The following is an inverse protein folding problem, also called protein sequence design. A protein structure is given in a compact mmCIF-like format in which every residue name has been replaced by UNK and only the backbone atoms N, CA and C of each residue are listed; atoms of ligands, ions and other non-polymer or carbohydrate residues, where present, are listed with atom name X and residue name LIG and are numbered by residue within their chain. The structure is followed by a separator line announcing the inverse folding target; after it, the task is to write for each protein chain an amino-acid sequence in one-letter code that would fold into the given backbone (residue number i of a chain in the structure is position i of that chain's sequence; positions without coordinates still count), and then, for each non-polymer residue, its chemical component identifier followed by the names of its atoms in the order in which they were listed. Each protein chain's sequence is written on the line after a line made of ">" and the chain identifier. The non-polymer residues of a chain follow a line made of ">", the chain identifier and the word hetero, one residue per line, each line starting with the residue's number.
data_IF_520493152802
#
_entry.id   IF_520493152802
#
_cell.length_a   1.000
_cell.length_b   1.000
_cell.length_c   1.000
_cell.angle_alpha   90.00
_cell.angle_beta   90.00
_cell.angle_gamma   90.00
#
_symmetry.space_group_name_H-M   'P 1'
#
loop_
_entity.id
_entity.type
_entity.pdbx_description
1 polymer ?
#
# COMPACT_ATOMS: atom_id res chain seq x y z
N UNK A 1 -65.12 -5.09 -42.22
CA UNK A 1 -64.20 -5.70 -42.36
C UNK A 1 -63.04 -5.14 -41.41
N UNK A 2 -63.28 -4.65 -40.46
CA UNK A 2 -62.69 -5.15 -38.84
C UNK A 2 -60.59 -5.60 -39.33
N UNK A 3 -60.07 -3.95 -38.42
CA UNK A 3 -59.23 -4.93 -37.62
C UNK A 3 -58.87 -3.15 -37.09
N UNK A 4 -58.67 -3.41 -35.76
CA UNK A 4 -58.24 -3.02 -34.37
C UNK A 4 -56.83 -3.15 -34.44
N UNK A 5 -56.08 -1.94 -34.70
CA UNK A 5 -54.93 -2.04 -33.80
C UNK A 5 -54.64 -2.78 -32.03
N UNK A 6 -53.94 -3.26 -32.34
CA UNK A 6 -54.09 -4.05 -31.28
C UNK A 6 -52.61 -3.92 -30.47
N UNK A 7 -52.13 -3.25 -29.56
CA UNK A 7 -51.20 -3.86 -28.75
C UNK A 7 -50.37 -4.88 -28.25
N UNK A 8 -49.33 -5.39 -29.03
CA UNK A 8 -48.84 -6.59 -28.38
C UNK A 8 -47.63 -6.48 -27.24
N UNK A 9 -48.01 -6.57 -25.98
CA UNK A 9 -46.54 -6.80 -25.28
C UNK A 9 -46.37 -8.16 -25.52
N UNK A 10 -44.98 -8.52 -25.62
CA UNK A 10 -44.09 -9.48 -25.62
C UNK A 10 -43.55 -10.10 -24.72
N UNK A 11 -43.82 -11.12 -23.56
CA UNK A 11 -42.91 -11.38 -22.43
C UNK A 11 -41.95 -12.16 -22.60
N UNK A 12 -40.41 -12.01 -22.40
CA UNK A 12 -39.42 -12.58 -22.75
C UNK A 12 -38.58 -12.26 -21.43
N UNK A 13 -38.55 -12.43 -20.11
CA UNK A 13 -37.73 -12.36 -19.09
C UNK A 13 -37.09 -13.59 -18.85
N UNK A 14 -36.29 -14.19 -19.07
CA UNK A 14 -35.33 -15.59 -18.80
C UNK A 14 -33.62 -15.27 -19.25
N UNK A 15 -32.85 -15.47 -18.52
CA UNK A 15 -32.55 -15.98 -17.29
C UNK A 15 -31.09 -15.43 -16.57
N UNK A 16 -31.37 -14.86 -15.32
CA UNK A 16 -30.30 -15.44 -14.67
C UNK A 16 -30.25 -16.63 -14.08
N UNK A 17 -28.84 -17.24 -14.43
CA UNK A 17 -28.41 -18.33 -14.27
C UNK A 17 -27.94 -17.92 -12.78
N UNK A 18 -28.70 -18.49 -11.58
CA UNK A 18 -28.36 -18.84 -10.39
C UNK A 18 -27.18 -19.97 -10.54
N UNK A 19 -25.64 -19.44 -10.28
CA UNK A 19 -24.45 -20.95 -10.06
C UNK A 19 -25.21 -21.43 -8.53
N UNK A 20 -25.56 -22.22 -8.34
CA UNK A 20 -25.50 -22.62 -6.97
C UNK A 20 -24.20 -23.59 -6.93
N UNK A 21 -23.40 -23.31 -5.86
CA UNK A 21 -22.26 -23.92 -5.51
C UNK A 21 -22.80 -24.78 -4.50
N UNK A 22 -21.90 -26.18 -4.28
CA UNK A 22 -21.70 -27.48 -4.20
C UNK A 22 -21.98 -26.55 -2.02
N UNK A 23 -23.22 -26.90 -1.70
CA UNK A 23 -22.74 -26.89 0.13
C UNK A 23 -22.20 -28.15 0.40
N UNK A 24 -21.04 -28.03 0.71
CA UNK A 24 -20.62 -29.22 1.38
C UNK A 24 -21.14 -28.59 3.23
N UNK A 25 -21.81 -29.69 3.59
CA UNK A 25 -22.42 -29.87 4.97
C UNK A 25 -21.66 -29.89 5.68
N UNK A 26 -20.78 -29.28 6.30
CA UNK A 26 -19.79 -29.49 7.70
C UNK A 26 -20.97 -28.92 8.88
N UNK A 27 -21.18 -30.71 9.42
CA UNK A 27 -21.95 -30.24 10.51
C UNK A 27 -21.04 -28.87 11.82
N UNK A 28 -21.70 -28.03 12.44
CA UNK A 28 -21.43 -27.23 13.69
C UNK A 28 -20.80 -28.38 14.88
N UNK A 29 -19.71 -27.43 15.48
CA UNK A 29 -19.66 -27.37 16.70
C UNK A 29 -19.15 -25.63 16.79
N UNK A 30 -19.65 -25.44 17.89
CA UNK A 30 -19.65 -23.96 18.33
C UNK A 30 -17.96 -23.51 18.70
N UNK A 31 -16.78 -23.64 18.23
CA UNK A 31 -16.07 -23.34 18.42
C UNK A 31 -15.23 -23.73 17.05
N UNK A 32 -15.62 -22.91 15.87
CA UNK A 32 -14.98 -22.92 14.54
C UNK A 32 -13.49 -22.26 14.99
N UNK A 33 -12.50 -23.72 14.92
CA UNK A 33 -11.20 -23.24 14.65
C UNK A 33 -11.24 -23.36 13.30
N UNK A 34 -9.68 -22.14 13.26
CA UNK A 34 -9.14 -22.39 11.56
C UNK A 34 -8.74 -23.94 11.65
N UNK A 35 -8.42 -24.36 10.66
CA UNK A 35 -7.40 -25.72 10.68
C UNK A 35 -5.84 -25.50 10.65
N UNK A 36 -5.28 -26.07 11.13
CA UNK A 36 -4.29 -26.00 11.87
C UNK A 36 -3.69 -24.54 12.90
N UNK A 37 -4.78 -23.85 13.04
CA UNK A 37 -4.52 -22.91 14.28
C UNK A 37 -6.16 -22.84 15.28
N UNK A 38 -5.84 -23.55 16.12
CA UNK A 38 -7.24 -24.12 17.15
C UNK A 38 -6.83 -22.79 18.29
N UNK A 39 -6.07 -22.02 18.37
CA UNK A 39 -6.31 -20.74 19.41
C UNK A 39 -6.83 -19.53 18.64
N UNK A 40 -7.16 -19.88 17.40
CA UNK A 40 -7.74 -18.57 16.81
C UNK A 40 -9.27 -19.04 16.65
N UNK A 41 -10.40 -17.80 17.75
CA UNK A 41 -11.72 -18.30 17.74
C UNK A 41 -12.44 -17.07 16.14
N UNK A 42 -12.99 -17.87 15.75
CA UNK A 42 -14.00 -17.01 14.44
C UNK A 42 -14.85 -16.48 15.63
N UNK A 43 -15.03 -15.16 15.42
CA UNK A 43 -15.99 -14.35 15.97
C UNK A 43 -17.27 -14.63 15.20
N UNK A 44 -18.59 -14.87 16.11
CA UNK A 44 -20.14 -15.06 15.94
C UNK A 44 -20.47 -14.29 14.49
N UNK A 45 -19.61 -13.04 14.81
CA UNK A 45 -20.12 -11.95 13.03
C UNK A 45 -19.16 -11.73 12.15
N UNK A 46 -18.37 -12.75 12.25
CA UNK A 46 -17.60 -13.02 10.80
C UNK A 46 -17.86 -14.31 10.85
N UNK A 47 -18.57 -15.10 11.41
CA UNK A 47 -19.14 -16.63 11.10
C UNK A 47 -19.59 -17.02 9.35
N UNK A 48 -20.59 -15.91 9.37
CA UNK A 48 -21.36 -16.01 7.87
C UNK A 48 -20.31 -15.31 6.89
N UNK A 49 -19.10 -14.69 6.96
CA UNK A 49 -18.34 -14.29 6.04
C UNK A 49 -17.70 -15.27 5.50
N UNK A 50 -16.70 -16.35 6.69
CA UNK A 50 -16.04 -16.92 6.48
C UNK A 50 -16.81 -18.25 5.93
N UNK A 51 -17.90 -18.80 6.30
CA UNK A 51 -18.54 -19.47 5.91
C UNK A 51 -19.18 -19.26 4.21
N UNK A 52 -19.58 -18.34 4.01
CA UNK A 52 -19.95 -18.25 2.58
C UNK A 52 -18.84 -17.81 1.71
N UNK A 53 -17.26 -17.74 1.74
CA UNK A 53 -16.38 -17.44 1.00
C UNK A 53 -16.16 -16.22 1.02
N UNK A 54 -16.57 -15.19 2.19
CA UNK A 54 -16.21 -13.60 1.58
C UNK A 54 -14.86 -13.41 1.90
N UNK A 55 -13.88 -14.38 2.36
CA UNK A 55 -12.67 -14.10 2.37
C UNK A 55 -12.00 -15.21 1.34
N UNK A 56 -12.19 -14.33 0.08
CA UNK A 56 -12.09 -14.55 -1.28
C UNK A 56 -10.29 -14.19 -1.42
N UNK A 57 -9.46 -15.23 -1.47
CA UNK A 57 -7.65 -14.42 -1.18
C UNK A 57 -7.20 -15.43 -2.65
N UNK A 58 -6.79 -14.53 -3.70
CA UNK A 58 -6.47 -14.85 -5.09
C UNK A 58 -5.60 -16.25 -5.03
N UNK A 59 -5.09 -16.98 -3.91
CA UNK A 59 -3.88 -17.24 -4.03
C UNK A 59 -2.79 -16.04 -2.94
N UNK A 60 -1.81 -16.84 -2.17
CA UNK A 60 -0.86 -16.10 -1.65
C UNK A 60 0.47 -16.82 -1.77
N UNK A 61 1.45 -16.34 -1.85
CA UNK A 61 3.14 -16.91 -2.18
C UNK A 61 3.63 -16.82 -0.45
N UNK A 62 4.53 -18.14 -0.55
CA UNK A 62 5.07 -18.34 0.89
C UNK A 62 5.97 -17.34 1.16
N UNK A 63 6.79 -16.84 0.35
CA UNK A 63 7.63 -15.64 0.63
C UNK A 63 7.32 -14.57 -0.77
N UNK A 64 8.07 -13.45 -0.10
CA UNK A 64 8.30 -12.61 -1.62
C UNK A 64 8.85 -12.95 -2.62
N UNK A 65 9.14 -12.44 -3.81
CA UNK A 65 9.66 -12.16 -4.57
C UNK A 65 10.93 -11.75 -4.01
N UNK A 66 12.78 -12.56 -4.53
CA UNK A 66 13.58 -11.73 -5.06
C UNK A 66 13.79 -10.30 -4.85
N UNK A 67 14.53 -9.36 -3.71
CA UNK A 67 14.11 -7.91 -4.49
C UNK A 67 14.82 -7.76 -5.56
N UNK A 68 14.57 -6.25 -6.36
CA UNK A 68 15.20 -6.05 -7.28
C UNK A 68 16.63 -5.19 -6.74
N UNK A 69 17.44 -4.97 -7.11
CA UNK A 69 18.93 -4.28 -6.95
C UNK A 69 18.52 -2.35 -6.74
N UNK A 70 18.75 -2.02 -5.41
CA UNK A 70 18.70 -0.61 -5.25
C UNK A 70 19.14 0.21 -6.78
N UNK A 71 18.22 1.22 -6.97
CA UNK A 71 18.47 1.91 -7.74
C UNK A 71 17.96 2.64 -8.20
N UNK A 72 18.19 4.53 -7.79
CA UNK A 72 17.68 5.37 -7.64
C UNK A 72 18.26 6.80 -7.65
N UNK A 73 18.18 7.52 -8.08
CA UNK A 73 18.18 8.75 -7.79
C UNK A 73 19.04 9.49 -6.73
N UNK A 74 19.93 10.36 -7.00
CA UNK A 74 21.16 10.82 -5.63
C UNK A 74 19.69 11.50 -4.99
N UNK A 75 18.68 12.32 -4.99
CA UNK A 75 17.48 12.80 -4.70
C UNK A 75 16.88 11.93 -4.06
N UNK A 76 16.12 10.91 -4.45
CA UNK A 76 15.10 9.91 -4.07
C UNK A 76 16.12 9.50 -2.81
N UNK A 77 17.30 9.19 -2.79
CA UNK A 77 17.78 8.44 -2.08
C UNK A 77 17.92 9.52 -0.57
N UNK A 78 18.54 10.65 -1.10
CA UNK A 78 18.80 12.12 0.08
C UNK A 78 17.31 11.82 0.95
N UNK A 79 16.47 11.94 0.11
CA UNK A 79 14.69 12.80 0.91
C UNK A 79 14.01 11.03 1.23
N UNK A 80 14.80 9.73 1.01
CA UNK A 80 14.38 8.46 1.15
C UNK A 80 13.64 8.85 3.15
N UNK A 81 12.58 8.33 3.06
CA UNK A 81 12.17 8.25 4.94
C UNK A 81 12.99 7.10 5.29
N UNK A 82 12.74 7.27 6.71
CA UNK A 82 13.31 6.06 8.03
C UNK A 82 11.99 5.65 8.39
N UNK A 83 12.26 3.99 8.19
CA UNK A 83 10.74 4.00 8.44
C UNK A 83 10.84 2.91 9.83
N UNK A 84 10.36 2.87 11.08
CA UNK A 84 9.92 2.00 11.68
C UNK A 84 8.30 0.94 11.38
N UNK A 85 8.03 0.15 11.68
CA UNK A 85 7.08 -0.91 11.87
C UNK A 85 6.62 -1.23 13.19
N UNK A 86 5.45 -0.71 13.91
CA UNK A 86 4.87 -1.19 14.72
C UNK A 86 4.85 -2.51 14.71
N UNK A 87 4.65 -3.32 15.94
CA UNK A 87 4.93 -5.05 16.35
C UNK A 87 3.74 -5.32 15.90
N UNK A 88 2.54 -4.98 15.34
CA UNK A 88 1.17 -5.69 14.58
C UNK A 88 1.41 -5.23 13.36
N UNK A 89 2.48 -5.21 12.70
CA UNK A 89 2.41 -5.31 11.52
C UNK A 89 3.45 -5.76 10.76
N UNK A 90 2.98 -6.08 9.41
CA UNK A 90 3.94 -6.55 8.05
C UNK A 90 4.83 -5.41 8.05
N UNK A 91 6.14 -6.16 7.62
CA UNK A 91 7.05 -5.38 6.92
C UNK A 91 7.11 -5.02 5.33
N UNK A 92 7.62 -4.09 4.65
CA UNK A 92 7.30 -4.01 3.69
C UNK A 92 7.84 -4.74 2.79
N UNK A 93 7.60 -5.24 1.56
CA UNK A 93 8.74 -6.35 0.71
C UNK A 93 8.32 -6.34 -0.96
N UNK A 94 9.32 -6.65 -1.96
CA UNK A 94 9.32 -6.67 -2.75
C UNK A 94 7.97 -7.01 -3.59
N UNK A 95 6.70 -5.88 -4.33
CA UNK A 95 5.81 -6.55 -5.08
C UNK A 95 6.18 -6.95 -6.49
N UNK A 96 7.28 -7.00 -6.56
CA UNK A 96 7.78 -7.63 -7.84
C UNK A 96 9.29 -7.76 -7.77
N UNK A 97 9.37 -9.63 -8.71
CA UNK A 97 11.19 -9.96 -8.55
C UNK A 97 11.29 -9.51 -10.33
N UNK A 98 12.97 -9.76 -9.85
CA UNK A 98 13.56 -9.51 -11.45
C UNK A 98 13.15 -10.71 -12.64
N UNK A 99 12.59 -11.54 -12.34
CA UNK A 99 12.02 -12.68 -13.51
C UNK A 99 10.78 -12.04 -14.08
N UNK A 100 10.12 -10.81 -12.83
CA UNK A 100 8.91 -10.20 -12.95
C UNK A 100 7.77 -11.27 -12.52
N UNK A 101 7.67 -12.05 -11.62
CA UNK A 101 6.87 -12.46 -10.76
C UNK A 101 6.88 -11.01 -9.79
N UNK A 102 5.05 -10.92 -10.06
CA UNK A 102 4.63 -10.05 -9.11
C UNK A 102 4.01 -11.13 -7.44
N UNK A 103 4.60 -10.26 -6.49
CA UNK A 103 4.16 -11.14 -5.07
C UNK A 103 2.45 -10.96 -4.94
N UNK A 104 1.73 -12.06 -4.90
CA UNK A 104 0.30 -12.67 -5.03
C UNK A 104 -0.01 -12.29 -3.14
N UNK A 105 0.90 -11.45 -2.71
CA UNK A 105 0.23 -11.44 -1.19
C UNK A 105 0.35 -11.82 -0.07
N UNK A 106 -0.57 -11.98 1.31
CA UNK A 106 -0.37 -12.89 2.01
C UNK A 106 -2.12 -13.29 2.11
N UNK A 107 -2.60 -14.38 3.11
CA UNK A 107 -3.98 -14.75 2.97
C UNK A 107 -4.51 -13.87 4.42
N UNK A 108 -5.77 -13.40 3.84
CA UNK A 108 -6.64 -12.45 5.70
C UNK A 108 -6.68 -14.06 6.07
N UNK A 109 -6.49 -15.06 5.91
CA UNK A 109 -6.84 -15.81 7.24
C UNK A 109 -5.48 -15.70 8.07
N UNK A 110 -4.57 -15.47 8.29
CA UNK A 110 -3.54 -15.40 8.65
C UNK A 110 -3.76 -14.00 9.85
N UNK A 111 -2.70 -14.50 10.96
CA UNK A 111 -2.83 -13.19 11.67
C UNK A 111 -1.95 -11.82 10.97
N UNK A 112 -2.30 -11.15 11.72
CA UNK A 112 -1.88 -9.95 11.20
C UNK A 112 0.06 -9.48 10.52
N UNK A 113 0.78 -10.44 11.58
CA UNK A 113 1.96 -10.55 11.54
C UNK A 113 2.69 -11.79 10.66
N UNK A 114 1.88 -13.03 10.51
CA UNK A 114 1.94 -13.96 10.39
C UNK A 114 2.91 -14.49 9.27
N UNK A 115 3.70 -14.72 8.62
CA UNK A 115 4.60 -14.85 7.74
C UNK A 115 4.87 -13.16 6.62
N UNK A 116 4.82 -12.36 7.20
CA UNK A 116 5.08 -10.99 6.54
C UNK A 116 5.83 -10.11 7.59
N UNK A 117 6.79 -10.91 8.99
CA UNK A 117 7.32 -10.29 9.80
C UNK A 117 8.00 -10.63 10.18
N UNK A 118 9.63 -11.37 9.41
CA UNK A 118 10.59 -12.01 9.96
C UNK A 118 11.70 -10.81 9.48
N UNK A 119 13.12 -11.23 10.42
CA UNK A 119 14.46 -10.34 9.93
C UNK A 119 14.70 -10.45 8.28
N UNK A 120 14.27 -11.65 7.47
CA UNK A 120 14.54 -11.78 6.22
C UNK A 120 13.71 -10.89 5.40
N UNK A 121 12.53 -10.79 5.94
CA UNK A 121 11.65 -9.71 5.12
C UNK A 121 12.32 -8.63 4.96
N UNK A 122 12.75 -7.65 6.31
CA UNK A 122 13.25 -6.70 6.56
C UNK A 122 14.50 -6.06 5.49
N UNK A 123 15.45 -7.30 5.67
CA UNK A 123 16.68 -7.50 5.02
C UNK A 123 16.95 -7.50 3.54
N UNK A 124 15.24 -8.41 3.19
CA UNK A 124 15.02 -8.27 1.58
C UNK A 124 13.83 -7.32 0.70
N UNK A 125 14.02 -6.29 1.88
CA UNK A 125 12.42 -5.05 0.74
C UNK A 125 13.10 -4.57 -0.24
N UNK A 126 12.47 -3.72 -0.95
CA UNK A 126 11.86 -3.21 -1.62
C UNK A 126 11.17 -1.73 -1.52
N UNK A 127 11.09 -0.45 -1.75
CA UNK A 127 10.86 0.47 -2.05
C UNK A 127 10.79 1.36 -3.52
N UNK A 128 9.30 2.10 -4.11
CA UNK A 128 9.50 2.34 -4.95
C UNK A 128 9.72 3.74 -5.65
N UNK A 129 10.17 4.63 -5.99
CA UNK A 129 9.95 6.07 -5.54
C UNK A 129 9.78 6.51 -7.21
N UNK A 130 8.69 8.02 -7.02
CA UNK A 130 8.70 9.07 -8.84
C UNK A 130 8.58 9.94 -8.26
N UNK A 131 9.52 10.98 -8.39
CA UNK A 131 9.63 12.48 -8.46
C UNK A 131 9.20 13.23 -9.11
N UNK A 132 8.36 14.49 -9.04
CA UNK A 132 8.13 15.58 -10.31
C UNK A 132 8.59 17.08 -9.96
N UNK A 133 9.29 17.45 -10.39
CA UNK A 133 10.09 19.01 -10.06
C UNK A 133 9.26 19.87 -11.27
N UNK A 134 9.39 21.04 -10.69
CA UNK A 134 8.98 22.23 -11.69
C UNK A 134 9.14 23.24 -10.99
N UNK A 135 9.30 24.90 -11.81
CA UNK A 135 8.93 25.93 -11.01
C UNK A 135 9.47 25.64 -9.46
N UNK A 136 10.79 25.17 -9.57
CA UNK A 136 11.56 25.53 -8.13
C UNK A 136 11.03 24.83 -7.01
N UNK A 137 10.39 23.71 -7.20
CA UNK A 137 9.37 22.92 -6.12
C UNK A 137 9.56 21.40 -6.95
N UNK A 138 9.86 20.48 -5.81
CA UNK A 138 9.90 19.16 -6.52
C UNK A 138 9.24 18.44 -5.16
N UNK A 139 8.51 17.33 -5.36
CA UNK A 139 8.08 16.50 -4.90
C UNK A 139 8.26 14.81 -4.98
N UNK A 140 8.85 14.14 -3.87
CA UNK A 140 9.33 12.81 -4.16
C UNK A 140 8.35 11.93 -3.17
N UNK A 141 7.68 11.33 -4.25
CA UNK A 141 6.88 10.32 -3.81
C UNK A 141 7.24 9.31 -3.03
N UNK A 142 7.33 7.92 -2.45
CA UNK A 142 7.70 6.66 -2.17
C UNK A 142 6.56 5.95 -1.74
N UNK A 143 6.40 4.39 -2.19
CA UNK A 143 5.68 3.79 -2.32
C UNK A 143 6.23 2.32 -1.45
N UNK A 144 5.24 1.75 -0.34
CA UNK A 144 6.01 0.97 -0.19
C UNK A 144 4.70 -0.41 0.01
N UNK A 145 4.81 -1.71 -0.80
CA UNK A 145 4.03 -2.22 -0.69
C UNK A 145 4.32 -3.67 0.64
N UNK A 146 2.87 -4.13 1.31
CA UNK A 146 2.63 -4.84 1.92
C UNK A 146 2.07 -6.16 1.85
N UNK A 147 2.68 -7.18 1.87
CA UNK A 147 1.67 -8.38 1.32
C UNK A 147 -0.13 -8.75 1.30
N UNK A 148 -0.50 -7.89 2.94
CA UNK A 148 -1.58 -7.87 3.57
C UNK A 148 -1.64 -6.30 4.43
N UNK A 149 -3.41 -5.90 4.46
CA UNK A 149 -3.36 -5.47 5.78
C UNK A 149 -4.45 -5.84 6.46
N UNK A 150 -4.05 -6.74 7.26
CA UNK A 150 -4.93 -7.65 8.16
C UNK A 150 -5.39 -6.95 9.85
N UNK A 151 -6.43 -6.43 10.05
CA UNK A 151 -6.09 -6.25 11.19
C UNK A 151 -6.36 -7.11 12.62
N UNK A 152 -6.59 -7.02 13.93
CA UNK A 152 -6.67 -7.96 14.86
C UNK A 152 -7.45 -8.95 14.80
N UNK A 153 -8.29 -9.05 13.83
CA UNK A 153 -9.39 -10.67 13.37
C UNK A 153 -8.80 -10.42 11.82
N UNK A 154 -8.95 -11.86 11.73
CA UNK A 154 -8.89 -12.70 10.99
C UNK A 154 -10.16 -12.10 9.51
N UNK A 155 -9.71 -11.99 8.68
CA UNK A 155 -10.87 -11.44 7.47
C UNK A 155 -10.97 -9.90 7.96
N UNK A 156 -10.72 -9.40 8.25
CA UNK A 156 -10.71 -7.85 8.74
C UNK A 156 -9.68 -7.15 7.89
N UNK A 157 -9.76 -6.46 6.19
CA UNK A 157 -8.77 -6.15 6.11
C UNK A 157 -8.96 -6.62 4.09
N UNK A 158 -8.05 -6.82 3.63
CA UNK A 158 -7.77 -7.03 2.25
C UNK A 158 -6.35 -7.39 2.10
N UNK A 159 -6.03 -8.66 1.69
CA UNK A 159 -4.80 -8.59 0.62
C UNK A 159 -4.30 -7.80 -0.15
N UNK A 160 -2.59 -7.82 -0.10
CA UNK A 160 -2.05 -6.48 -0.62
C UNK A 160 -2.16 -5.03 0.57
N UNK A 161 -1.37 -4.06 0.33
CA UNK A 161 -1.51 -3.21 0.91
C UNK A 161 -0.60 -2.13 -0.29
N UNK A 162 -0.71 -0.82 -0.24
CA UNK A 162 0.31 -0.01 -0.65
C UNK A 162 0.05 0.81 0.24
N UNK A 163 0.74 1.80 0.78
CA UNK A 163 1.03 2.86 1.58
C UNK A 163 2.12 3.66 0.85
N UNK A 164 2.23 5.38 0.84
CA UNK A 164 2.54 6.33 0.63
C UNK A 164 3.35 7.77 1.48
N UNK A 165 4.39 8.14 1.09
CA UNK A 165 4.87 8.89 1.61
C UNK A 165 5.41 10.11 0.96
N UNK A 166 5.42 10.87 1.03
CA UNK A 166 5.75 12.38 0.56
C UNK A 166 6.73 12.90 0.61
N UNK A 167 7.69 13.97 0.45
CA UNK A 167 8.86 14.79 1.03
C UNK A 167 8.94 15.66 -0.13
N UNK A 168 8.06 16.96 -0.05
CA UNK A 168 8.09 18.07 -0.69
C UNK A 168 8.98 19.46 -0.60
N UNK A 169 9.94 19.45 -1.29
CA UNK A 169 11.34 20.30 -1.34
C UNK A 169 11.19 21.70 -2.22
N UNK A 170 11.60 22.76 -1.51
CA UNK A 170 11.98 24.17 -2.89
C UNK A 170 13.51 24.27 -2.75
N UNK A 171 13.76 24.49 -4.24
CA UNK A 171 15.03 25.06 -4.32
C UNK A 171 15.74 23.90 -3.59
N UNK A 172 15.88 22.81 -3.65
CA UNK A 172 16.14 21.37 -2.64
C UNK A 172 16.33 21.48 -1.55
N UNK A 173 15.46 22.37 -1.20
CA UNK A 173 16.00 22.23 0.71
C UNK A 173 14.00 21.93 0.61
N UNK A 174 13.92 20.51 2.15
CA UNK A 174 12.54 20.41 2.40
C UNK A 174 11.93 21.42 2.84
N UNK A 175 11.25 21.30 3.19
CA UNK A 175 9.63 22.54 3.17
C UNK A 175 8.06 21.70 4.16
N UNK A 176 7.98 20.19 3.83
CA UNK A 176 7.26 19.65 4.46
C UNK A 176 6.93 18.27 4.06
N UNK A 177 6.11 17.35 4.64
CA UNK A 177 6.03 16.00 4.26
C UNK A 177 4.69 15.65 4.31
N UNK A 178 4.49 14.47 4.05
CA UNK A 178 2.70 13.44 4.06
C UNK A 178 3.11 12.10 4.41
N UNK A 179 2.84 11.73 5.27
CA UNK A 179 1.90 10.23 4.98
C UNK A 179 0.97 10.25 5.38
N UNK A 180 0.42 8.79 3.96
CA UNK A 180 -0.53 8.10 4.06
C UNK A 180 -1.70 7.52 5.13
N UNK A 181 -2.51 7.78 4.83
CA UNK A 181 -3.50 7.07 6.29
C UNK A 181 -5.31 7.10 5.13
N UNK A 182 -5.37 5.96 4.75
CA UNK A 182 -6.80 5.13 4.53
C UNK A 182 -7.62 6.12 3.42
N UNK A 183 -6.85 6.70 2.30
CA UNK A 183 -6.49 7.15 1.25
C UNK A 183 -6.96 8.72 1.29
N UNK A 184 -5.98 9.15 2.38
CA UNK A 184 -5.97 10.93 2.90
C UNK A 184 -4.77 10.82 3.10
N UNK A 185 -3.72 11.93 3.45
CA UNK A 185 -2.71 12.17 3.39
C UNK A 185 -2.70 13.00 5.44
N UNK A 186 -1.92 12.40 5.83
CA UNK A 186 -1.70 13.99 7.22
C UNK A 186 -0.28 14.42 6.82
N UNK A 187 -0.38 15.98 6.58
CA UNK A 187 0.64 16.48 6.22
C UNK A 187 1.21 17.24 7.42
N UNK A 188 2.50 17.49 7.67
CA UNK A 188 3.30 18.26 8.64
C UNK A 188 4.31 19.33 7.87
N UNK A 189 4.51 20.29 8.40
CA UNK A 189 6.26 21.22 7.93
C UNK A 189 6.80 20.47 8.08
N UNK A 190 7.96 20.45 7.75
CA UNK A 190 9.30 19.76 7.32
C UNK A 190 9.95 19.95 9.02
N UNK A 191 9.84 21.07 9.51
CA UNK A 191 10.20 21.75 10.99
C UNK A 191 9.60 20.43 12.14
N UNK A 192 8.61 20.52 12.09
CA UNK A 192 7.63 19.68 12.90
C UNK A 192 8.12 17.95 12.70
N UNK A 193 8.64 17.80 11.84
CA UNK A 193 8.40 16.23 11.54
C UNK A 193 9.86 15.49 12.33
N UNK A 194 9.83 14.64 12.59
CA UNK A 194 11.19 13.95 13.76
C UNK A 194 11.60 13.40 12.47
N UNK A 195 13.08 13.48 12.36
CA UNK A 195 13.73 13.16 10.88
C UNK A 195 15.09 12.40 11.69
N UNK A 196 15.72 11.95 10.80
CA UNK A 196 17.34 11.36 10.81
C UNK A 196 17.72 12.63 9.82
N UNK A 197 18.69 13.60 9.69
CA UNK A 197 19.38 14.30 8.78
C UNK A 197 17.64 14.81 7.50
N UNK A 198 18.04 14.06 6.59
CA UNK A 198 16.99 14.51 5.29
C UNK A 198 16.06 13.27 5.50
N UNK A 199 16.28 12.16 6.24
CA UNK A 199 15.15 11.13 6.09
C UNK A 199 14.12 11.57 7.24
N UNK A 200 12.43 11.90 7.08
CA UNK A 200 11.32 11.93 7.97
C UNK A 200 11.19 10.44 8.37
N UNK A 201 11.23 10.24 9.63
CA UNK A 201 10.93 9.29 10.35
C UNK A 201 9.35 9.04 10.44
N UNK A 202 8.68 8.20 9.92
CA UNK A 202 7.61 7.26 9.64
C UNK A 202 7.24 6.01 10.18
N UNK A 203 6.29 5.61 10.71
CA UNK A 203 5.83 4.38 11.34
C UNK A 203 4.86 3.96 10.44
N UNK A 204 4.99 2.66 10.19
CA UNK A 204 3.74 2.20 9.58
C UNK A 204 2.89 1.23 10.31
N UNK A 205 2.10 1.76 11.31
CA UNK A 205 0.59 1.57 12.29
C UNK A 205 -0.33 1.15 11.93
N UNK A 206 -0.99 -0.05 12.70
CA UNK A 206 -2.63 -0.38 12.84
C UNK A 206 -3.19 0.57 13.14
N UNK A 207 -4.58 1.08 12.98
CA UNK A 207 -5.49 1.90 13.29
C UNK A 207 -6.57 0.99 14.55
N UNK A 208 -5.93 1.46 15.47
CA UNK A 208 -6.18 0.44 17.20
C UNK A 208 -6.74 -0.55 16.98
N UNK A 209 -7.85 -1.13 17.86
CA UNK A 209 -8.22 -2.45 17.84
C UNK A 209 -7.99 -3.42 16.99
N UNK A 210 -9.00 -2.61 15.95
CA UNK A 210 -9.80 -3.03 15.33
C UNK A 210 -9.50 -2.68 13.17
N UNK A 211 -8.80 -1.75 13.13
CA UNK A 211 -8.96 -0.89 12.11
C UNK A 211 -7.34 -1.71 11.61
N UNK A 212 -7.42 -0.71 10.24
CA UNK A 212 -5.83 -1.69 9.11
C UNK A 212 -5.46 -0.29 9.49
N UNK A 213 -4.08 -0.50 8.29
CA UNK A 213 -2.95 -0.24 8.72
C UNK A 213 -2.97 1.18 8.05
N UNK A 214 -2.02 2.21 8.42
CA UNK A 214 -1.41 3.14 7.65
C UNK A 214 -0.37 3.95 7.85
N UNK A 215 -0.16 4.94 7.34
CA UNK A 215 1.20 5.83 8.15
C UNK A 215 0.95 6.74 8.58
N UNK A 216 1.36 6.76 9.88
CA UNK A 216 1.96 8.06 10.95
C UNK A 216 3.10 8.50 10.59
N UNK A 217 3.56 10.12 11.21
CA UNK A 217 4.62 10.78 11.49
C UNK A 217 4.93 10.09 12.89
N UNK A 218 6.35 9.63 12.97
CA UNK A 218 7.22 9.34 14.42
C UNK A 218 6.14 10.59 15.56
N UNK A 219 6.33 10.33 17.18
CA UNK A 219 6.20 10.36 17.97
C UNK A 219 6.70 10.80 18.59
N UNK A 220 8.35 11.21 18.09
CA UNK A 220 9.62 11.26 18.49
C UNK A 220 9.94 10.33 19.90
N UNK A 221 10.34 10.12 20.86
CA UNK A 221 10.59 9.95 22.32
C UNK A 221 9.98 8.08 21.74
N UNK A 222 8.31 8.57 21.63
CA UNK A 222 7.69 7.34 21.81
C UNK A 222 7.83 5.91 21.33
N UNK A 223 8.43 6.16 19.95
CA UNK A 223 8.85 5.31 18.54
C UNK A 223 10.44 5.03 18.62
N UNK A 224 11.20 5.35 20.51
CA UNK A 224 12.61 4.89 20.43
C UNK A 224 13.16 4.03 21.45
N UNK A 225 13.56 2.76 21.37
CA UNK A 225 13.83 2.62 19.97
C UNK A 225 13.07 1.73 18.53
N UNK A 226 13.25 1.81 18.02
CA UNK A 226 11.98 1.15 16.99
C UNK A 226 12.05 -0.45 17.04
N UNK A 227 10.58 -0.60 16.68
CA UNK A 227 10.03 -1.73 17.28
C UNK A 227 10.28 -2.89 16.43
N UNK A 228 10.96 -2.50 14.64
CA UNK A 228 11.93 -3.41 13.79
C UNK A 228 12.93 -4.36 14.58
N UNK A 229 13.11 -5.37 13.75
CA UNK A 229 13.99 -6.44 14.40
C UNK A 229 15.36 -6.27 14.51
N UNK A 230 15.45 -4.85 13.70
CA UNK A 230 17.42 -4.01 14.07
C UNK A 230 17.21 -3.01 14.94
N UNK A 231 16.14 -2.76 15.48
CA UNK A 231 15.86 -1.85 16.38
C UNK A 231 16.62 -0.37 16.05
N UNK A 232 16.10 0.11 14.54
CA UNK A 232 16.63 0.94 14.05
C UNK A 232 16.13 1.60 12.83
N UNK A 233 16.06 3.12 12.83
CA UNK A 233 14.90 3.37 11.73
C UNK A 233 15.56 2.80 9.97
N UNK A 234 14.86 2.10 9.71
CA UNK A 234 15.26 1.47 8.60
C UNK A 234 14.63 1.89 7.27
N UNK A 235 15.77 1.51 6.31
CA UNK A 235 15.52 2.11 5.04
C UNK A 235 15.73 0.64 3.49
N UNK A 236 14.71 0.56 3.15
CA UNK A 236 15.00 -0.57 2.20
C UNK A 236 15.69 0.13 0.92
N UNK A 237 15.95 -0.79 0.07
CA UNK A 237 16.90 -1.04 -1.29
C UNK A 237 15.37 -0.10 -1.81
N UNK A 238 16.19 1.45 -2.70
CA UNK A 238 14.90 1.82 -3.56
C UNK A 238 15.16 1.99 -5.13
N UNK A 239 14.12 1.70 -5.64
CA UNK A 239 13.78 2.02 -6.78
C UNK A 239 13.16 3.00 -7.12
N UNK A 240 14.01 3.88 -8.25
CA UNK A 240 13.26 4.94 -8.91
C UNK A 240 12.32 4.52 -9.81
N UNK A 241 11.50 5.50 -10.73
CA UNK A 241 10.29 5.36 -11.92
C UNK A 241 11.61 4.85 -12.94
N UNK A 242 12.61 5.52 -13.07
CA UNK A 242 13.57 5.00 -14.33
C UNK A 242 14.74 3.99 -13.61
N UNK A 243 14.52 3.93 -12.61
CA UNK A 243 15.83 2.81 -11.67
C UNK A 243 15.16 1.19 -11.97
N UNK A 244 13.59 1.11 -12.34
CA UNK A 244 13.87 -0.50 -12.75
C UNK A 244 14.58 -1.16 -13.51
N UNK A 245 15.08 -2.80 -13.55
CA UNK A 245 16.20 -3.23 -14.36
C UNK A 245 15.65 -3.50 -15.93
N UNK A 246 14.15 -2.99 -15.74
CA UNK A 246 13.28 -3.41 -17.10
C UNK A 246 12.61 -2.56 -17.37
N UNK A 247 12.16 -1.50 -18.58
CA UNK A 247 11.02 -0.95 -18.20
C UNK A 247 9.66 -1.86 -18.21
N UNK A 248 9.92 -2.93 -19.13
CA UNK A 248 8.65 -4.09 -18.62
C UNK A 248 8.42 -4.05 -17.55
N UNK A 249 9.35 -4.71 -16.22
CA UNK A 249 9.29 -4.84 -14.81
C UNK A 249 8.51 -3.72 -14.55
N UNK A 250 8.57 -2.37 -14.37
CA UNK A 250 7.94 -0.95 -14.24
C UNK A 250 6.55 -0.81 -14.62
N UNK A 251 6.65 -1.25 -16.04
CA UNK A 251 4.97 -1.60 -16.52
C UNK A 251 3.93 -2.71 -16.26
N UNK A 252 4.48 -3.51 -15.64
CA UNK A 252 3.94 -4.60 -15.47
C UNK A 252 3.38 -4.42 -13.98
N UNK A 253 4.05 -3.80 -12.99
CA UNK A 253 4.05 -3.66 -11.50
C UNK A 253 2.86 -2.07 -11.37
N UNK A 254 2.90 -1.55 -11.70
CA UNK A 254 2.16 -0.16 -12.33
C UNK A 254 0.26 -0.45 -13.20
N UNK A 255 0.68 -1.67 -13.73
CA UNK A 255 -0.69 -1.75 -14.98
C UNK A 255 -1.13 -2.97 -13.50
N UNK A 256 -0.66 -3.79 -12.64
CA UNK A 256 -1.32 -4.93 -12.12
C UNK A 256 -2.24 -4.44 -10.88
N UNK A 257 -3.46 -5.60 -10.91
CA UNK A 257 -4.49 -5.16 -10.19
C UNK A 257 -4.36 -5.68 -8.72
N UNK A 258 -3.92 -4.40 -7.77
CA UNK A 258 -3.52 -5.13 -6.13
C UNK A 258 -5.04 -5.24 -5.53
N UNK A 259 -6.34 -5.10 -6.55
CA UNK A 259 -7.86 -5.38 -5.76
C UNK A 259 -7.91 -3.90 -4.78
N UNK A 260 -7.44 -3.65 -3.70
CA UNK A 260 -8.81 -2.43 -2.68
C UNK A 260 -7.40 -1.36 -2.68
N UNK A 261 -5.83 -2.40 -3.14
CA UNK A 261 -4.77 -1.64 -2.85
C UNK A 261 -4.67 -0.60 -4.17
N UNK A 262 -3.88 0.86 -4.05
CA UNK A 262 -3.60 1.40 -5.05
C UNK A 262 -1.74 1.77 -4.90
N UNK A 263 -1.17 1.46 -6.44
CA UNK A 263 0.19 2.13 -6.03
C UNK A 263 0.08 3.79 -6.74
N UNK A 264 0.63 4.68 -5.50
CA UNK A 264 0.43 5.88 -6.14
C UNK A 264 1.77 7.02 -7.12
N UNK A 265 3.03 5.76 -7.28
CA UNK A 265 3.78 6.36 -8.47
C UNK A 265 3.10 6.27 -10.08
N UNK A 266 1.88 5.17 -10.18
CA UNK A 266 1.67 5.06 -11.39
C UNK A 266 1.16 5.94 -12.19
N UNK A 267 1.20 6.04 -13.34
CA UNK A 267 0.72 7.33 -14.51
C UNK A 267 -0.55 7.71 -14.44
N UNK A 268 -1.46 6.80 -13.93
CA UNK A 268 -2.73 7.32 -13.74
C UNK A 268 -3.07 8.02 -12.36
N UNK A 269 -2.24 7.17 -11.16
CA UNK A 269 -2.61 8.00 -9.69
C UNK A 269 -1.80 9.09 -9.20
N UNK A 270 -0.17 9.41 -9.83
CA UNK A 270 0.24 9.72 -9.43
C UNK A 270 0.08 11.42 -9.34
N UNK A 271 -0.44 12.42 -10.69
CA UNK A 271 -0.68 13.60 -10.20
C UNK A 271 -1.72 14.11 -9.07
N UNK A 272 -2.88 13.12 -8.87
CA UNK A 272 -3.65 13.07 -7.74
C UNK A 272 -3.26 12.98 -6.60
N UNK A 273 -2.30 11.87 -6.57
CA UNK A 273 -1.44 11.58 -5.25
C UNK A 273 -0.52 12.89 -4.80
N UNK A 274 0.26 13.67 -5.65
CA UNK A 274 1.26 14.66 -5.26
C UNK A 274 -0.03 16.12 -5.21
N UNK A 275 -1.37 16.21 -5.45
CA UNK A 275 -2.18 17.44 -5.36
C UNK A 275 -3.13 17.18 -3.86
N UNK A 276 -3.53 15.82 -3.72
CA UNK A 276 -4.01 15.16 -2.30
C UNK A 276 -3.07 15.98 -1.24
N UNK A 277 -2.07 15.48 -1.24
CA UNK A 277 -0.83 15.61 0.07
C UNK A 277 -0.10 17.41 -0.11
N UNK A 278 -0.40 18.20 -1.17
CA UNK A 278 0.07 19.58 -1.18
C UNK A 278 -0.84 20.46 -0.83
N UNK A 279 -2.52 20.14 -1.44
CA UNK A 279 -3.39 20.51 -1.16
C UNK A 279 -3.67 20.46 0.44
N UNK A 280 -2.94 19.98 1.11
CA UNK A 280 -2.90 20.19 3.22
C UNK A 280 -2.14 21.39 3.08
N UNK A 281 -0.81 21.82 2.48
CA UNK A 281 0.22 22.60 2.99
C UNK A 281 0.72 23.71 2.13
N UNK A 282 0.14 23.40 0.81
CA UNK A 282 0.28 24.70 -0.22
C UNK A 282 0.12 26.34 0.46
N UNK A 283 -0.60 26.28 1.07
CA UNK A 283 -1.40 27.61 1.59
C UNK A 283 -0.57 28.40 2.55
N UNK A 284 0.51 27.52 3.23
CA UNK A 284 1.41 28.03 4.07
C UNK A 284 2.86 28.44 3.33
N UNK A 285 2.64 28.61 2.17
CA UNK A 285 3.28 28.89 1.32
C UNK A 285 3.32 29.94 0.14
N UNK A 286 3.49 30.81 0.26
CA UNK A 286 3.04 32.34 -0.80
C UNK A 286 3.79 31.97 -2.37
N UNK A 287 4.60 31.19 -2.52
CA UNK A 287 4.85 30.91 -3.65
C UNK A 287 5.10 30.09 -3.53
N UNK A 288 4.16 28.84 -3.78
CA UNK A 288 3.62 27.66 -3.88
C UNK A 288 3.34 27.66 -5.69
N UNK A 289 4.24 27.10 -6.51
CA UNK A 289 3.67 27.20 -8.04
C UNK A 289 3.91 25.79 -8.56
N UNK A 290 3.31 24.82 -8.58
CA UNK A 290 3.51 23.19 -9.38
C UNK A 290 2.50 23.05 -10.06
N UNK A 291 2.81 22.34 -10.82
CA UNK A 291 1.84 21.74 -12.29
C UNK A 291 2.19 20.23 -12.32
N UNK A 292 0.76 19.11 -11.78
CA UNK A 292 1.26 18.44 -11.11
C UNK A 292 1.16 17.47 -12.52
N UNK A 293 1.35 17.90 -13.73
CA UNK A 293 1.23 16.90 -15.37
C UNK A 293 2.07 17.04 -15.76
N UNK A 294 3.50 18.50 -15.23
CA UNK A 294 4.42 18.92 -16.05
C UNK A 294 6.01 18.11 -14.78
N UNK A 295 6.88 17.20 -16.21
CA UNK A 295 7.98 16.95 -15.57
C UNK A 295 8.96 17.83 -15.88
N UNK A 296 9.75 18.61 -15.03
CA UNK A 296 11.01 19.72 -15.81
C UNK A 296 11.88 18.83 -14.79
N UNK A 297 12.96 17.98 -16.02
CA UNK A 297 14.40 17.58 -15.54
C UNK A 297 13.89 15.66 -14.62
N UNK A 298 12.54 15.72 -14.28
CA UNK A 298 12.02 14.59 -13.61
C UNK A 298 11.92 13.22 -14.54
N UNK A 299 11.59 12.34 -13.72
CA UNK A 299 11.86 12.13 -12.54
C UNK A 299 13.18 11.41 -12.32
N UNK A 300 14.08 11.88 -12.95
CA UNK A 300 15.83 12.16 -13.37
C UNK A 300 15.98 10.68 -13.74
N UNK A 301 17.45 10.71 -13.56
CA UNK A 301 18.39 9.69 -14.05
C UNK A 301 19.08 8.66 -12.72
N UNK A 302 19.11 7.58 -12.01
CA UNK A 302 19.40 6.67 -11.25
C UNK A 302 21.18 6.63 -11.80
N UNK A 303 21.18 6.42 -10.38
CA UNK A 303 22.72 5.90 -10.41
C UNK A 303 22.79 4.87 -10.31
#
# INVERSE_FOLDING_TARGET
>A
MHSLRSLFVIPGALALATRQFPTKSLALNDTLTVQGHPDLVVPPESREAVIQGLCDDGGFDENPPPPLPQRATAEDLKFQPALDFDTDSCYNVPAIGPDGHIDQGRSRHETNTEGCRDEYDLDHSNVYSRQRCNNGWCAYLYDYFFEKDVGDRICIGHQYDWEHLQVWTRDGVPQFGCASAHGKYDARLWKDIPKEGNHMKAVYNKDGAIGTHYFRFSMGAGDEPPENHKHVWWRSALISYNGFPRVELRDKLVAYDFGAADIAISDAAFAWNLESCAGRMKDQFGDFAFDYNLDDGSPGTPI
#
